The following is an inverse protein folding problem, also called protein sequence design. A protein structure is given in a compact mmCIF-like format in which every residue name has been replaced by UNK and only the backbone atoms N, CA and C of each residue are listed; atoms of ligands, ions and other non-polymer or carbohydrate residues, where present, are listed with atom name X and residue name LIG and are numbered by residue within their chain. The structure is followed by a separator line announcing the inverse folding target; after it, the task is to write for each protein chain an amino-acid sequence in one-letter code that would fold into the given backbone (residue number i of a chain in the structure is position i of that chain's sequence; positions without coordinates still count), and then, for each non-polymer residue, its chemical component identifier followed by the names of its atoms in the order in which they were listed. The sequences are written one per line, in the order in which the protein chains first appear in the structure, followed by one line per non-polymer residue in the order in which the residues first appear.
data_IF_168719782059
#
_entry.id   IF_168719782059
#
_cell.length_a   1.000
_cell.length_b   1.000
_cell.length_c   1.000
_cell.angle_alpha   90.00
_cell.angle_beta   90.00
_cell.angle_gamma   90.00
#
_symmetry.space_group_name_H-M   'P 1'
#
loop_
_entity.id
_entity.type
_entity.pdbx_description
1 polymer ?
#
# COMPACT_ATOMS: atom_id res chain seq x y z
N UNK A 1 0.85 18.61 58.64
CA UNK A 1 2.52 18.07 58.41
C UNK A 1 2.16 17.60 56.96
N UNK A 2 1.90 18.13 55.92
CA UNK A 2 2.73 18.67 55.00
C UNK A 2 4.51 17.94 54.32
N UNK A 3 4.59 17.99 53.35
CA UNK A 3 5.67 17.29 52.09
C UNK A 3 5.32 16.02 52.23
N UNK A 4 5.05 15.52 51.01
CA UNK A 4 5.82 15.79 49.60
C UNK A 4 6.51 14.75 49.24
N UNK A 5 6.29 13.77 48.28
CA UNK A 5 6.74 12.68 47.49
C UNK A 5 6.44 12.72 46.00
N UNK A 6 6.29 13.93 45.30
CA UNK A 6 6.55 14.25 44.04
C UNK A 6 7.75 14.89 43.44
N UNK A 7 8.20 14.28 42.34
CA UNK A 7 9.82 14.66 42.00
C UNK A 7 10.78 13.97 41.66
N UNK A 8 11.21 12.91 40.95
CA UNK A 8 12.30 12.77 40.43
C UNK A 8 12.45 11.60 39.74
N UNK A 9 11.83 11.42 37.78
CA UNK A 9 12.06 10.35 37.45
C UNK A 9 11.72 11.46 35.85
N UNK A 10 12.61 12.46 35.97
CA UNK A 10 11.91 13.37 34.58
C UNK A 10 13.68 13.67 33.93
N UNK A 11 14.10 13.02 33.86
CA UNK A 11 15.84 13.47 33.51
C UNK A 11 16.44 12.28 32.55
N UNK A 12 16.10 11.31 31.91
CA UNK A 12 16.82 10.62 30.77
C UNK A 12 16.48 10.57 29.63
N UNK A 13 15.68 10.90 28.73
CA UNK A 13 15.03 10.80 27.64
C UNK A 13 15.03 11.94 26.65
N UNK A 14 16.42 13.16 26.83
CA UNK A 14 16.51 14.11 26.01
C UNK A 14 18.10 13.92 25.79
N UNK A 15 18.99 13.16 25.06
CA UNK A 15 20.43 12.90 24.35
C UNK A 15 20.03 12.16 23.11
N UNK A 16 19.79 11.78 22.70
CA UNK A 16 19.78 11.03 21.49
C UNK A 16 18.95 11.91 19.56
N UNK A 17 19.09 13.10 19.69
CA UNK A 17 18.96 13.58 18.44
C UNK A 17 20.08 15.11 18.35
N UNK A 18 21.14 14.62 17.68
CA UNK A 18 22.45 15.47 16.67
C UNK A 18 23.03 14.38 16.29
N UNK A 19 23.49 15.15 15.02
CA UNK A 19 24.66 14.44 14.02
C UNK A 19 23.81 13.39 12.98
N UNK A 20 23.45 13.87 12.02
CA UNK A 20 24.54 13.32 10.45
C UNK A 20 23.96 14.71 9.77
N UNK A 21 24.34 16.11 9.71
CA UNK A 21 24.52 16.62 8.51
C UNK A 21 25.89 16.99 8.14
N UNK A 22 26.22 17.37 6.84
CA UNK A 22 27.60 17.19 6.29
C UNK A 22 28.30 16.16 5.43
N UNK A 23 28.03 15.60 4.18
CA UNK A 23 28.79 15.23 4.05
C UNK A 23 29.03 15.60 1.75
N UNK A 24 29.04 16.93 2.00
CA UNK A 24 29.24 17.23 0.61
C UNK A 24 30.88 17.60 0.30
N UNK A 25 31.29 16.93 0.12
CA UNK A 25 32.67 17.53 -0.78
C UNK A 25 33.18 16.14 -1.71
N UNK A 26 33.60 16.77 -3.16
CA UNK A 26 35.06 16.68 -3.59
C UNK A 26 35.11 15.09 -3.89
N UNK A 27 34.97 14.99 -5.05
CA UNK A 27 36.45 14.14 -5.49
C UNK A 27 36.52 14.65 -6.92
N UNK A 28 37.18 15.23 -7.49
CA UNK A 28 37.66 15.38 -9.13
C UNK A 28 38.90 14.17 -9.32
N UNK A 29 38.77 14.02 -10.46
CA UNK A 29 39.87 13.19 -10.98
C UNK A 29 40.09 11.73 -11.23
N UNK A 30 39.82 11.05 -12.01
CA UNK A 30 40.84 10.05 -12.67
C UNK A 30 40.69 9.95 -14.01
N UNK A 31 42.43 9.80 -14.64
CA UNK A 31 42.25 9.65 -15.99
C UNK A 31 41.94 8.13 -16.57
N UNK A 32 40.96 8.28 -17.27
CA UNK A 32 40.73 6.80 -17.64
C UNK A 32 41.54 6.46 -18.92
N UNK A 33 42.79 5.49 -18.71
CA UNK A 33 43.53 4.84 -19.38
C UNK A 33 42.50 3.58 -20.45
N UNK A 34 42.66 4.23 -22.08
CA UNK A 34 42.16 3.61 -23.32
C UNK A 34 42.75 2.59 -23.09
N UNK A 35 42.05 0.85 -22.96
CA UNK A 35 42.31 -0.21 -22.42
C UNK A 35 41.23 -0.89 -24.06
N UNK A 36 42.07 -0.74 -25.48
CA UNK A 36 41.51 -1.57 -26.01
C UNK A 36 41.43 -3.08 -25.97
N UNK A 37 40.24 -3.93 -25.91
CA UNK A 37 40.18 -5.30 -25.56
C UNK A 37 39.21 -5.10 -26.90
N UNK A 38 39.37 -6.57 -27.08
CA UNK A 38 38.77 -7.63 -28.39
C UNK A 38 37.33 -7.69 -28.70
N UNK A 39 37.02 -7.33 -30.24
CA UNK A 39 35.57 -7.92 -30.96
C UNK A 39 35.43 -9.34 -30.45
N UNK A 40 34.81 -9.63 -29.23
CA UNK A 40 33.98 -10.93 -29.41
C UNK A 40 32.44 -10.52 -29.98
N UNK A 41 32.66 -11.22 -31.46
CA UNK A 41 31.43 -11.29 -32.15
C UNK A 41 30.25 -12.57 -31.13
N UNK A 42 29.58 -11.56 -30.65
CA UNK A 42 28.64 -12.59 -29.84
C UNK A 42 27.25 -12.65 -30.68
N UNK A 43 26.73 -13.58 -31.49
CA UNK A 43 25.34 -13.91 -32.09
C UNK A 43 23.84 -13.09 -31.42
N UNK A 44 23.55 -12.25 -30.99
CA UNK A 44 22.37 -11.56 -30.32
C UNK A 44 21.05 -12.73 -30.55
N UNK A 45 20.95 -13.65 -30.05
CA UNK A 45 19.66 -14.27 -30.23
C UNK A 45 18.74 -13.19 -30.26
N UNK A 46 17.59 -12.77 -30.59
CA UNK A 46 16.84 -11.86 -30.79
C UNK A 46 15.84 -11.89 -29.70
N UNK A 47 15.92 -12.06 -28.34
CA UNK A 47 14.85 -11.69 -27.18
C UNK A 47 13.69 -11.07 -27.67
N UNK A 48 12.84 -11.72 -27.95
CA UNK A 48 11.29 -11.22 -28.09
C UNK A 48 10.58 -10.53 -27.29
N UNK A 49 10.47 -9.30 -27.76
CA UNK A 49 10.13 -8.20 -27.10
C UNK A 49 8.89 -8.01 -26.49
N UNK A 50 8.64 -8.84 -24.95
CA UNK A 50 7.45 -8.88 -24.56
C UNK A 50 6.84 -7.02 -24.60
N UNK A 51 6.23 -6.73 -25.37
CA UNK A 51 5.80 -5.10 -24.99
C UNK A 51 4.41 -5.65 -23.54
N UNK A 52 4.57 -4.95 -22.81
CA UNK A 52 3.58 -4.57 -21.94
C UNK A 52 2.92 -4.26 -21.97
N UNK A 53 1.43 -5.53 -22.44
CA UNK A 53 0.10 -5.44 -22.75
C UNK A 53 -0.31 -4.64 -21.82
N UNK A 54 -0.97 -3.41 -22.02
CA UNK A 54 -1.86 -2.17 -21.29
C UNK A 54 -2.92 -3.13 -20.16
N UNK A 55 -2.53 -2.94 -18.50
CA UNK A 55 -3.14 -3.26 -17.92
C UNK A 55 -4.63 -3.63 -18.20
N UNK A 56 -5.49 -4.72 -18.42
CA UNK A 56 -6.71 -4.59 -18.62
C UNK A 56 -7.40 -3.31 -17.96
N UNK A 57 -7.99 -2.17 -17.93
CA UNK A 57 -8.76 -1.48 -17.21
C UNK A 57 -10.37 -2.25 -17.12
N UNK A 58 -10.61 -3.42 -17.00
CA UNK A 58 -12.10 -4.19 -16.44
C UNK A 58 -12.44 -3.80 -14.93
N UNK A 59 -13.57 -2.95 -15.05
CA UNK A 59 -14.37 -3.01 -13.56
C UNK A 59 -15.43 -4.06 -13.46
N UNK A 60 -15.79 -5.05 -12.78
CA UNK A 60 -16.39 -6.81 -12.86
C UNK A 60 -17.71 -5.75 -12.10
N UNK A 61 -18.50 -6.44 -12.79
CA UNK A 61 -20.18 -6.56 -12.17
C UNK A 61 -20.40 -7.13 -10.68
N UNK A 62 -19.79 -7.93 -10.18
CA UNK A 62 -19.71 -8.65 -8.86
C UNK A 62 -19.73 -7.58 -7.77
N UNK A 63 -20.72 -8.12 -7.01
CA UNK A 63 -20.78 -7.42 -5.78
C UNK A 63 -19.38 -7.37 -4.82
N UNK A 64 -19.25 -5.84 -3.91
CA UNK A 64 -17.58 -5.94 -3.50
C UNK A 64 -17.36 -7.04 -2.32
N UNK A 65 -16.24 -7.37 -2.59
CA UNK A 65 -15.50 -8.33 -1.60
C UNK A 65 -14.76 -7.62 0.07
N UNK A 66 -15.73 -7.79 0.78
CA UNK A 66 -14.90 -7.10 2.16
C UNK A 66 -13.66 -7.78 2.55
N UNK A 67 -12.74 -6.98 3.03
CA UNK A 67 -11.55 -7.52 3.41
C UNK A 67 -11.57 -7.81 4.90
N UNK A 68 -12.53 -7.04 5.40
CA UNK A 68 -12.55 -7.50 7.22
C UNK A 68 -12.80 -6.22 7.54
N UNK A 69 -12.81 -6.15 9.09
CA UNK A 69 -12.21 -4.93 9.90
C UNK A 69 -11.37 -4.85 10.92
N UNK A 70 -10.64 -3.55 11.51
CA UNK A 70 -9.83 -3.24 12.45
C UNK A 70 -10.47 -1.85 13.11
N UNK A 71 -10.19 -2.15 14.55
CA UNK A 71 -10.52 -1.97 15.37
C UNK A 71 -8.87 -1.12 16.33
N UNK A 72 -9.12 0.33 15.88
CA UNK A 72 -7.52 1.11 16.21
C UNK A 72 -8.17 1.36 18.23
N UNK A 73 -7.11 1.77 19.01
CA UNK A 73 -6.51 2.02 20.26
C UNK A 73 -7.90 3.38 20.56
N UNK A 74 -7.64 4.17 19.94
CA UNK A 74 -9.00 5.48 19.30
C UNK A 74 -10.27 4.96 19.46
N UNK A 75 -11.15 3.88 19.47
CA UNK A 75 -12.16 3.63 19.34
C UNK A 75 -13.02 3.62 17.88
N UNK A 76 -11.77 4.16 17.05
CA UNK A 76 -12.35 4.08 15.33
C UNK A 76 -12.64 2.45 15.10
N UNK A 77 -13.18 1.70 14.12
CA UNK A 77 -13.19 0.93 13.05
C UNK A 77 -13.19 1.08 11.88
N UNK A 78 -12.36 0.73 10.95
CA UNK A 78 -12.48 0.73 9.55
C UNK A 78 -12.69 -0.61 9.29
N UNK A 79 -12.97 -0.67 7.77
CA UNK A 79 -13.84 -1.66 7.10
C UNK A 79 -13.46 -1.53 5.35
N UNK A 80 -12.96 -1.94 4.99
CA UNK A 80 -12.47 -2.02 3.08
C UNK A 80 -13.42 -3.16 2.54
N UNK A 81 -13.90 -2.87 1.18
CA UNK A 81 -14.20 -3.78 0.64
C UNK A 81 -13.69 -3.48 -1.00
N UNK A 82 -13.25 -3.98 -1.75
CA UNK A 82 -12.47 -4.07 -2.50
C UNK A 82 -13.89 -4.69 -3.76
N UNK A 83 -13.76 -4.29 -5.12
CA UNK A 83 -14.52 -4.40 -6.31
C UNK A 83 -15.14 -2.98 -6.07
N UNK A 84 -16.18 -3.31 -7.39
CA UNK A 84 -17.20 -1.84 -8.29
C UNK A 84 -18.22 -1.79 -6.85
N UNK A 85 -17.87 -0.20 -6.92
CA UNK A 85 -18.92 -0.10 -5.90
C UNK A 85 -18.56 -0.01 -4.29
N UNK A 86 -17.42 -0.98 -3.95
CA UNK A 86 -16.51 -1.42 -2.94
C UNK A 86 -16.40 0.26 -2.29
N UNK A 87 -16.79 0.33 -0.91
CA UNK A 87 -16.07 1.37 -0.26
C UNK A 87 -15.26 1.22 1.17
N UNK A 88 -14.44 2.24 1.07
CA UNK A 88 -13.39 2.29 2.60
C UNK A 88 -14.22 3.09 3.65
N UNK A 89 -14.52 2.19 5.05
CA UNK A 89 -15.77 3.25 5.94
C UNK A 89 -14.54 3.07 7.01
N UNK A 90 -15.07 4.24 8.16
CA UNK A 90 -14.73 4.43 9.34
C UNK A 90 -16.02 4.82 10.06
N UNK A 91 -16.14 4.00 11.33
CA UNK A 91 -16.74 3.75 12.15
C UNK A 91 -16.50 4.53 13.78
N UNK A 92 -17.46 5.12 13.63
CA UNK A 92 -16.92 6.28 15.42
C UNK A 92 -18.36 6.36 15.93
N UNK A 93 -18.50 5.67 16.81
CA UNK A 93 -20.01 5.93 17.65
C UNK A 93 -21.17 5.24 17.34
N UNK A 94 -21.15 4.45 15.95
CA UNK A 94 -21.98 4.19 15.26
C UNK A 94 -22.10 5.37 14.08
N UNK A 95 -21.42 5.99 14.19
CA UNK A 95 -21.74 6.42 12.67
C UNK A 95 -20.60 6.47 11.61
N UNK A 96 -21.01 6.38 10.61
CA UNK A 96 -20.22 5.42 9.89
C UNK A 96 -19.60 6.55 8.60
N UNK A 97 -18.73 6.92 8.28
CA UNK A 97 -18.11 7.85 7.54
C UNK A 97 -17.42 7.17 6.28
N UNK A 98 -17.52 7.32 5.08
CA UNK A 98 -17.24 7.20 4.01
C UNK A 98 -15.49 7.27 3.53
N UNK A 99 -14.26 6.62 3.69
CA UNK A 99 -12.95 7.22 3.01
C UNK A 99 -12.53 6.95 1.76
N UNK A 100 -13.63 6.61 1.24
CA UNK A 100 -13.59 6.55 -0.19
C UNK A 100 -14.26 5.27 -0.86
N UNK A 101 -14.57 5.33 -2.13
CA UNK A 101 -15.20 4.09 -3.12
C UNK A 101 -14.12 3.90 -3.77
N UNK A 102 -13.58 2.06 -3.98
CA UNK A 102 -12.31 1.45 -4.63
C UNK A 102 -12.28 1.99 -5.87
N UNK A 103 -11.27 2.15 -6.65
CA UNK A 103 -11.01 3.18 -7.78
C UNK A 103 -9.83 2.45 -8.40
N UNK A 104 -9.02 1.79 -7.94
CA UNK A 104 -7.89 0.62 -8.85
C UNK A 104 -7.38 -0.17 -7.68
N UNK A 105 -7.07 -1.27 -8.73
CA UNK A 105 -6.16 -2.55 -8.02
C UNK A 105 -5.01 -2.55 -8.72
N UNK A 106 -3.68 -2.75 -8.07
CA UNK A 106 -2.42 -2.59 -8.82
C UNK A 106 -1.63 -4.19 -8.33
N UNK A 107 -1.74 -5.12 -9.04
CA UNK A 107 -1.07 -6.37 -8.48
C UNK A 107 0.77 -6.04 -8.57
N UNK A 108 1.27 -6.19 -8.21
CA UNK A 108 2.60 -5.60 -8.09
C UNK A 108 4.12 -6.69 -8.46
N UNK A 109 3.68 -7.70 -7.77
CA UNK A 109 4.38 -8.84 -7.81
C UNK A 109 3.37 -10.25 -7.93
N UNK A 110 3.21 -10.89 -8.80
CA UNK A 110 2.10 -11.83 -8.48
C UNK A 110 2.34 -13.21 -8.18
N UNK A 111 3.67 -13.78 -8.17
CA UNK A 111 4.46 -14.39 -7.50
C UNK A 111 4.09 -14.34 -5.87
N UNK A 112 4.63 -13.01 -5.12
CA UNK A 112 4.75 -12.42 -4.07
C UNK A 112 3.38 -12.32 -3.76
N UNK A 113 2.45 -11.91 -4.30
CA UNK A 113 1.16 -11.40 -4.06
C UNK A 113 1.01 -10.40 -3.76
N UNK A 114 1.33 -9.47 -3.90
CA UNK A 114 1.50 -8.24 -3.06
C UNK A 114 1.08 -7.13 -4.42
N UNK A 115 0.25 -6.43 -3.36
CA UNK A 115 -0.79 -5.67 -4.34
C UNK A 115 -0.85 -4.00 -3.68
N UNK A 116 -1.46 -3.03 -4.34
CA UNK A 116 -2.02 -1.56 -3.79
C UNK A 116 -3.07 -1.58 -4.39
N UNK A 117 -4.44 -1.08 -3.33
CA UNK A 117 -5.55 -0.67 -3.60
C UNK A 117 -5.56 0.41 -3.22
N UNK A 118 -6.53 1.70 -4.09
CA UNK A 118 -7.36 3.04 -3.97
C UNK A 118 -8.77 2.78 -3.68
N UNK A 119 -9.10 3.72 -2.44
CA UNK A 119 -10.13 4.76 -2.22
C UNK A 119 -10.38 5.75 -2.34
N UNK A 120 -10.91 6.41 -3.31
CA UNK A 120 -11.14 7.55 -3.39
C UNK A 120 -12.39 8.70 -3.60
N UNK A 121 -12.95 9.83 -3.52
CA UNK A 121 -13.98 10.27 -3.16
C UNK A 121 -14.60 10.00 -1.55
N UNK A 122 -14.10 10.13 -1.10
CA UNK A 122 -14.66 9.52 0.09
C UNK A 122 -15.35 11.12 1.00
N UNK A 123 -16.23 11.23 2.06
CA UNK A 123 -16.81 12.21 2.61
C UNK A 123 -15.35 13.57 2.67
N UNK A 124 -16.25 14.75 3.10
CA UNK A 124 -15.48 15.83 3.22
C UNK A 124 -15.62 16.37 4.38
N UNK A 125 -16.05 16.43 5.35
CA UNK A 125 -16.73 16.35 6.69
C UNK A 125 -15.34 16.70 7.09
N UNK A 126 -14.98 17.75 8.42
CA UNK A 126 -13.72 17.46 8.57
C UNK A 126 -12.59 17.78 7.81
N UNK A 127 -12.27 17.38 6.67
CA UNK A 127 -11.38 17.91 5.76
C UNK A 127 -10.90 18.97 5.46
N UNK A 128 -11.30 20.03 5.86
CA UNK A 128 -11.23 21.18 4.77
C UNK A 128 -11.52 21.20 3.61
N UNK A 129 -13.05 20.52 2.89
CA UNK A 129 -13.23 20.44 2.21
C UNK A 129 -12.10 19.55 1.10
N UNK A 130 -11.34 19.44 1.46
CA UNK A 130 -10.47 17.97 0.90
C UNK A 130 -11.91 16.75 1.28
N UNK A 131 -11.54 15.52 -0.05
CA UNK A 131 -12.28 14.61 0.20
C UNK A 131 -11.41 13.63 0.54
N UNK A 132 -12.20 12.25 1.27
CA UNK A 132 -11.16 11.64 2.09
C UNK A 132 -10.81 10.48 1.28
N UNK A 133 -9.64 9.58 1.48
CA UNK A 133 -8.78 9.17 0.34
C UNK A 133 -8.30 8.17 1.37
N UNK A 134 -8.05 6.75 0.76
CA UNK A 134 -7.48 5.32 1.21
C UNK A 134 -6.17 4.45 0.82
N UNK A 135 -4.97 4.60 0.53
CA UNK A 135 -3.88 3.72 0.25
C UNK A 135 -3.94 2.37 0.46
N UNK A 136 -4.07 1.09 0.04
CA UNK A 136 -3.47 0.40 0.82
C UNK A 136 -2.87 -0.22 0.25
N UNK A 137 -1.72 -1.08 0.85
CA UNK A 137 -0.74 -1.95 0.47
C UNK A 137 -1.39 -3.12 1.10
N UNK A 138 -0.94 -4.68 0.50
CA UNK A 138 -1.10 -5.73 0.95
C UNK A 138 -0.47 -6.72 0.27
N UNK A 139 -0.27 -7.58 0.82
CA UNK A 139 0.40 -9.15 1.02
C UNK A 139 -0.92 -10.24 0.61
N UNK A 140 -0.46 -11.13 0.27
CA UNK A 140 -1.03 -12.69 0.64
C UNK A 140 -0.73 -13.14 1.25
N UNK A 141 -1.81 -13.85 2.10
CA UNK A 141 -1.99 -14.22 3.64
C UNK A 141 -3.25 -15.31 3.99
N UNK A 142 -3.44 -16.18 5.01
CA UNK A 142 -3.90 -16.98 4.87
C UNK A 142 -5.59 -16.52 5.58
N UNK A 143 -5.40 -15.40 5.80
CA UNK A 143 -6.15 -14.48 6.68
C UNK A 143 -7.03 -13.20 5.69
N UNK A 144 -7.87 -13.14 5.75
CA UNK A 144 -8.77 -11.86 5.14
C UNK A 144 -8.85 -10.38 6.46
N UNK A 145 -7.76 -9.76 6.47
CA UNK A 145 -8.12 -8.33 7.26
C UNK A 145 -7.30 -7.33 7.09
N UNK A 146 -7.48 -6.38 7.90
CA UNK A 146 -6.39 -4.95 7.95
C UNK A 146 -5.99 -4.96 8.82
N UNK A 147 -4.46 -4.95 8.64
CA UNK A 147 -3.48 -5.57 10.10
C UNK A 147 -3.33 -4.08 10.95
N UNK A 148 -3.59 -3.25 9.93
CA UNK A 148 -3.07 -1.87 10.48
C UNK A 148 -3.54 -0.83 9.66
N UNK A 149 -3.65 0.98 10.28
CA UNK A 149 -4.35 1.84 9.64
C UNK A 149 -3.51 2.96 10.08
N UNK A 150 -3.12 4.06 9.71
CA UNK A 150 -2.53 5.31 9.74
C UNK A 150 -3.11 6.43 8.55
N UNK A 151 -3.04 7.79 9.62
CA UNK A 151 -3.31 8.75 9.01
C UNK A 151 -2.56 9.43 9.13
N UNK A 152 -1.19 9.85 8.52
CA UNK A 152 -0.54 10.45 7.94
C UNK A 152 -0.77 11.86 7.90
N UNK A 153 -1.96 11.99 7.18
CA UNK A 153 -2.28 13.31 6.69
C UNK A 153 -4.01 13.53 7.40
N UNK A 154 -4.40 14.65 7.12
CA UNK A 154 -5.58 15.06 7.42
C UNK A 154 -5.93 14.08 6.47
N UNK A 155 -7.55 13.21 6.80
CA UNK A 155 -8.35 12.73 5.48
C UNK A 155 -7.52 11.93 4.83
N UNK A 156 -6.34 11.42 4.85
CA UNK A 156 -5.43 10.36 3.48
C UNK A 156 -5.12 9.61 5.17
N UNK A 157 -5.52 7.93 4.74
CA UNK A 157 -5.39 7.07 5.35
C UNK A 157 -4.49 6.03 4.91
N UNK A 158 -3.69 5.40 5.41
CA UNK A 158 -2.72 4.55 4.87
C UNK A 158 -2.97 3.04 5.46
N UNK A 159 -3.24 1.90 4.68
CA UNK A 159 -4.06 0.42 5.21
C UNK A 159 -3.42 -0.35 4.99
N UNK A 160 -2.51 -1.60 6.14
CA UNK A 160 -1.58 -2.59 5.38
C UNK A 160 -3.18 -3.52 5.80
N UNK A 161 -2.83 -4.36 4.52
CA UNK A 161 -3.72 -5.49 4.12
C UNK A 161 -3.26 -7.21 4.15
N UNK A 162 -4.05 -7.97 4.24
CA UNK A 162 -3.61 -9.56 3.89
C UNK A 162 -5.39 -10.37 3.72
N UNK A 163 -4.86 -10.60 2.43
CA UNK A 163 -6.14 -11.73 1.61
C UNK A 163 -5.58 -12.72 1.16
N UNK A 164 -6.02 -14.00 1.35
CA UNK A 164 -5.95 -15.11 0.93
C UNK A 164 -6.18 -15.27 -0.75
N UNK A 165 -7.16 -13.91 -1.19
CA UNK A 165 -7.33 -14.33 -2.58
C UNK A 165 -6.12 -13.34 -3.79
N UNK A 166 -5.63 -12.90 -3.00
CA UNK A 166 -4.00 -12.78 -3.63
C UNK A 166 -2.84 -13.64 -3.61
N UNK A 167 -3.18 -15.01 -2.98
CA UNK A 167 -2.39 -15.67 -2.69
C UNK A 167 -2.60 -16.51 -4.50
N UNK A 168 -1.71 -16.30 -4.85
CA UNK A 168 -1.50 -17.07 -6.25
C UNK A 168 -0.64 -18.30 -6.15
N UNK A 169 -0.68 -19.39 -6.06
CA UNK A 169 -0.14 -20.20 -6.00
C UNK A 169 0.45 -21.01 -7.60
N UNK A 170 -0.29 -20.69 -8.55
CA UNK A 170 0.21 -20.98 -10.21
C UNK A 170 -0.19 -20.10 -11.14
N UNK A 171 0.32 -19.61 -12.17
CA UNK A 171 0.14 -18.90 -13.08
C UNK A 171 -1.03 -19.54 -13.50
N UNK A 172 -1.29 -20.31 -13.67
CA UNK A 172 -2.33 -21.09 -14.35
C UNK A 172 -3.90 -20.82 -13.23
N UNK A 173 -3.67 -20.87 -11.87
CA UNK A 173 -5.01 -20.47 -10.96
C UNK A 173 -5.54 -19.08 -11.53
N UNK A 174 -4.07 -18.06 -11.56
CA UNK A 174 -4.34 -16.89 -11.71
C UNK A 174 -5.34 -16.45 -12.95
N UNK A 175 -4.85 -17.21 -14.50
CA UNK A 175 -5.92 -17.21 -15.03
C UNK A 175 -7.02 -17.75 -14.86
N UNK A 176 -7.39 -18.83 -14.34
CA UNK A 176 -8.56 -19.40 -14.53
C UNK A 176 -9.64 -18.18 -13.32
N UNK A 177 -9.01 -18.06 -11.83
CA UNK A 177 -9.21 -16.90 -11.11
C UNK A 177 -9.35 -15.68 -11.93
N UNK A 178 -8.84 -15.03 -13.03
CA UNK A 178 -9.01 -14.11 -13.48
C UNK A 178 -10.30 -14.10 -14.97
N UNK A 179 -10.51 -15.58 -15.46
CA UNK A 179 -11.16 -15.74 -16.81
C UNK A 179 -12.34 -16.07 -16.30
N UNK A 180 -12.64 -16.59 -14.75
CA UNK A 180 -14.16 -16.83 -14.01
C UNK A 180 -14.86 -15.19 -13.73
N UNK A 181 -13.85 -14.26 -13.24
CA UNK A 181 -14.08 -12.96 -13.36
C UNK A 181 -14.57 -12.48 -14.35
N UNK A 182 -14.14 -12.87 -15.58
CA UNK A 182 -14.79 -12.50 -16.84
C UNK A 182 -15.54 -13.22 -17.58
N UNK A 183 -16.28 -14.26 -17.33
CA UNK A 183 -17.00 -14.95 -17.88
C UNK A 183 -18.35 -15.48 -17.14
N UNK A 184 -18.38 -14.64 -15.49
CA UNK A 184 -19.43 -14.15 -14.89
C UNK A 184 -20.65 -13.33 -15.42
N UNK A 185 -20.42 -13.15 -17.29
CA UNK A 185 -21.44 -11.86 -17.80
C UNK A 185 -22.62 -12.79 -18.76
#
# INVERSE_FOLDING_TARGET
MKFLALATLTVLAFALESRVEAASASLRGNSFVEEQAPEASLLIESVPKFAPKSAPKYAPKSAPKCVGSYKASDGHEYKACIGPGGKATQLWHGKAVNLGTFSNLNVEDMYAGTFTINWTGGDSIHCHGSKRSVHATGCCSKFSRIKSVKEPYVCTYFFEIEDPYFCVHSVDEFWEKALVSLEAH
#
